data_IF_256053164203
#
_entry.id   IF_256053164203
#
_cell.length_a   1.000
_cell.length_b   1.000
_cell.length_c   1.000
_cell.angle_alpha   90.00
_cell.angle_beta   90.00
_cell.angle_gamma   90.00
#
_symmetry.space_group_name_H-M   'P 1'
#
loop_
_entity.id
_entity.type
_entity.pdbx_description
1 polymer ?
#
# COMPACT_ATOMS: atom_id res chain seq x y z
N UNK A 1 -3.09 -11.84 -11.27
CA UNK A 1 -4.06 -13.11 -9.94
C UNK A 1 -5.27 -12.04 -9.29
N UNK A 2 -5.25 -10.67 -8.85
CA UNK A 2 -6.40 -10.36 -8.04
C UNK A 2 -7.55 -9.93 -9.66
N UNK A 3 -7.06 -9.51 -10.59
CA UNK A 3 -7.44 -9.11 -11.74
C UNK A 3 -8.45 -10.59 -12.36
N UNK A 4 -8.19 -11.61 -12.50
CA UNK A 4 -8.40 -12.77 -12.86
C UNK A 4 -9.63 -13.63 -11.77
N UNK A 5 -9.55 -13.11 -10.73
CA UNK A 5 -10.74 -13.38 -9.79
C UNK A 5 -11.76 -12.15 -9.84
N UNK A 6 -11.73 -10.73 -10.16
CA UNK A 6 -12.69 -9.72 -10.83
C UNK A 6 -13.41 -10.19 -12.00
N UNK A 7 -13.04 -10.51 -13.00
CA UNK A 7 -13.06 -11.21 -13.94
C UNK A 7 -14.07 -12.06 -13.94
N UNK A 8 -13.79 -13.20 -13.41
CA UNK A 8 -14.65 -14.49 -12.88
C UNK A 8 -15.75 -14.12 -12.01
N UNK A 9 -16.18 -13.06 -11.35
CA UNK A 9 -16.88 -12.97 -10.69
C UNK A 9 -16.99 -13.57 -9.09
N UNK A 10 -15.28 -13.99 -8.85
CA UNK A 10 -15.22 -14.20 -7.71
C UNK A 10 -14.63 -13.60 -6.68
N UNK A 11 -14.53 -12.41 -7.10
CA UNK A 11 -14.75 -10.82 -6.39
C UNK A 11 -15.16 -9.90 -6.39
N UNK A 12 -16.46 -9.55 -6.02
CA UNK A 12 -17.28 -8.45 -6.01
C UNK A 12 -16.29 -6.79 -5.00
N UNK A 13 -16.02 -5.88 -6.07
CA UNK A 13 -15.19 -5.07 -5.49
C UNK A 13 -15.98 -3.75 -4.39
N UNK A 14 -17.41 -3.95 -5.18
CA UNK A 14 -18.29 -3.07 -4.85
C UNK A 14 -18.84 -3.43 -3.57
N UNK A 15 -18.44 -5.10 -2.86
CA UNK A 15 -19.24 -5.24 -1.71
C UNK A 15 -17.76 -5.10 -1.10
N UNK A 16 -16.48 -5.22 -1.32
CA UNK A 16 -15.48 -5.69 -0.45
C UNK A 16 -14.71 -3.97 0.07
N UNK A 17 -15.82 -2.82 -1.42
CA UNK A 17 -15.75 -1.26 -0.64
C UNK A 17 -16.06 -1.44 0.80
N UNK A 18 -17.30 -1.60 0.75
CA UNK A 18 -18.47 -1.80 1.48
C UNK A 18 -18.40 -2.54 3.01
N UNK A 19 -17.86 -3.27 2.77
CA UNK A 19 -17.01 -4.10 3.74
C UNK A 19 -16.03 -3.95 4.82
N UNK A 20 -16.63 -4.18 6.50
CA UNK A 20 -15.37 -4.05 7.36
C UNK A 20 -14.09 -4.92 7.25
N UNK A 21 -13.29 -4.08 8.04
CA UNK A 21 -11.73 -4.57 7.66
C UNK A 21 -11.75 -5.76 7.75
N UNK A 22 -12.23 -6.30 9.23
CA UNK A 22 -11.78 -8.50 8.95
C UNK A 22 -12.27 -9.21 8.04
N UNK A 23 -13.75 -8.39 7.56
CA UNK A 23 -14.49 -9.06 6.40
C UNK A 23 -13.70 -8.96 4.90
N UNK A 24 -13.48 -7.70 4.83
CA UNK A 24 -12.65 -7.42 3.73
C UNK A 24 -11.38 -8.49 3.53
N UNK A 25 -10.47 -8.14 4.43
CA UNK A 25 -9.47 -9.70 5.30
C UNK A 25 -9.63 -10.70 4.80
N UNK A 26 -10.53 -11.15 5.12
CA UNK A 26 -10.53 -12.60 4.84
C UNK A 26 -11.36 -12.92 3.62
N UNK A 27 -11.89 -12.07 3.14
CA UNK A 27 -12.42 -11.89 1.64
C UNK A 27 -10.66 -12.60 0.83
N UNK A 28 -10.23 -11.32 1.03
CA UNK A 28 -8.74 -11.15 -0.13
C UNK A 28 -8.00 -12.81 0.79
N UNK A 29 -7.92 -13.17 1.60
CA UNK A 29 -7.26 -14.62 2.03
C UNK A 29 -7.79 -15.13 1.87
N UNK A 30 -8.86 -15.60 1.60
CA UNK A 30 -9.60 -16.91 0.76
C UNK A 30 -8.87 -16.76 -0.52
N UNK A 31 -8.54 -15.67 -1.69
CA UNK A 31 -8.14 -15.63 -3.00
C UNK A 31 -6.90 -16.67 -2.42
N UNK A 32 -6.78 -17.41 -3.99
CA UNK A 32 -5.53 -18.43 -4.27
C UNK A 32 -4.58 -17.72 -4.35
N UNK A 33 -3.39 -17.14 -3.98
CA UNK A 33 -1.88 -16.74 -3.89
C UNK A 33 -2.20 -15.05 -3.52
N UNK A 34 -3.06 -14.94 -3.06
CA UNK A 34 -3.05 -13.55 -1.95
C UNK A 34 -2.55 -14.27 -0.80
N UNK A 35 -1.77 -13.25 0.09
CA UNK A 35 -0.96 -13.97 1.13
C UNK A 35 -1.25 -12.31 2.28
N UNK A 36 -1.28 -12.39 3.73
CA UNK A 36 -1.97 -11.31 4.40
C UNK A 36 -1.14 -9.98 3.92
N UNK A 37 0.08 -10.09 3.61
CA UNK A 37 0.49 -8.80 3.06
C UNK A 37 0.16 -7.89 1.53
N UNK A 38 -0.12 -8.82 0.87
CA UNK A 38 -1.04 -8.73 -0.44
C UNK A 38 -2.13 -8.35 0.07
N UNK A 39 -3.04 -9.00 0.59
CA UNK A 39 -4.13 -8.34 1.70
C UNK A 39 -4.56 -7.03 2.48
N UNK A 40 -3.64 -6.91 3.06
CA UNK A 40 -3.39 -5.72 3.75
C UNK A 40 -3.24 -4.85 2.80
N UNK A 41 -2.11 -4.95 1.82
CA UNK A 41 -2.03 -3.45 1.01
C UNK A 41 -2.73 -3.11 -0.06
N UNK A 42 -3.75 -4.17 -0.45
CA UNK A 42 -5.18 -3.97 -0.81
C UNK A 42 -5.63 -3.32 -0.39
N UNK A 43 -6.26 -3.47 1.26
CA UNK A 43 -7.19 -2.74 1.84
C UNK A 43 -6.60 -1.42 1.94
N UNK A 44 -5.34 -1.28 2.58
CA UNK A 44 -4.25 0.04 2.65
C UNK A 44 -4.55 0.82 1.04
N UNK A 45 -4.17 0.35 -0.19
CA UNK A 45 -3.74 1.12 -1.64
C UNK A 45 -5.24 1.33 -2.24
N UNK A 46 -5.87 0.13 -1.98
CA UNK A 46 -7.15 0.13 -3.32
C UNK A 46 -8.04 0.25 -2.54
N UNK A 47 -8.39 0.52 -1.13
CA UNK A 47 -9.53 0.49 -0.54
C UNK A 47 -9.41 1.77 0.24
N UNK A 48 -8.24 2.52 0.39
CA UNK A 48 -8.00 3.77 1.12
C UNK A 48 -7.90 3.73 2.81
N UNK A 49 -7.70 2.18 3.29
CA UNK A 49 -7.72 2.45 4.21
C UNK A 49 -6.54 2.79 5.36
N UNK A 50 -6.26 3.60 5.48
CA UNK A 50 -5.45 4.29 5.91
C UNK A 50 -4.83 4.59 7.45
N UNK A 51 -5.81 3.55 7.76
CA UNK A 51 -4.85 2.51 9.80
C UNK A 51 -4.34 1.74 9.10
N UNK A 52 -4.53 1.12 8.25
CA UNK A 52 -4.32 -0.27 7.83
C UNK A 52 -2.64 -0.35 7.81
N UNK A 53 -1.46 -0.80 8.89
CA UNK A 53 -0.33 -1.20 8.17
C UNK A 53 -0.16 -2.85 7.89
N UNK A 54 1.02 -2.76 6.80
CA UNK A 54 0.64 -4.25 6.20
C UNK A 54 1.88 -4.69 7.27
N UNK A 55 1.76 -5.04 8.39
CA UNK A 55 2.53 -5.64 9.57
C UNK A 55 3.19 -7.09 8.65
N UNK A 56 3.33 -7.61 7.64
CA UNK A 56 4.25 -8.85 7.06
C UNK A 56 4.88 -8.20 6.09
N UNK A 57 4.94 -6.78 6.17
CA UNK A 57 6.14 -6.36 5.18
C UNK A 57 7.58 -6.21 5.52
N UNK A 58 8.35 -6.93 4.79
CA UNK A 58 10.00 -6.87 5.50
C UNK A 58 10.57 -5.79 5.86
N UNK A 59 10.75 -5.19 4.46
CA UNK A 59 11.11 -3.44 3.86
C UNK A 59 10.03 -2.67 5.96
N UNK A 60 8.87 -2.80 5.51
CA UNK A 60 7.80 -2.32 6.66
C UNK A 60 8.65 -2.45 8.30
N UNK A 61 8.85 -3.77 8.24
CA UNK A 61 9.72 -4.49 9.79
C UNK A 61 11.28 -4.06 9.69
N UNK A 62 11.59 -3.90 9.20
CA UNK A 62 13.50 -3.93 9.01
C UNK A 62 13.57 -2.50 9.08
N UNK A 63 12.47 -0.91 8.59
CA UNK A 63 12.50 0.06 9.08
C UNK A 63 11.89 0.28 10.63
N UNK A 64 10.89 -0.53 10.97
CA UNK A 64 10.47 -0.52 12.34
C UNK A 64 11.68 -0.22 13.17
N UNK A 65 12.56 -1.51 12.79
CA UNK A 65 13.60 -2.09 13.71
C UNK A 65 14.55 -1.13 13.93
N UNK A 66 15.25 -0.15 12.59
CA UNK A 66 16.00 0.27 12.37
C UNK A 66 15.32 2.23 13.77
N UNK A 67 14.08 2.32 13.42
CA UNK A 67 13.55 3.80 13.63
C UNK A 67 13.40 3.85 15.18
N UNK A 68 12.39 2.79 15.27
CA UNK A 68 11.63 2.64 16.57
C UNK A 68 12.47 1.50 17.51
N UNK A 69 13.38 0.87 17.17
CA UNK A 69 14.01 -0.17 18.41
C UNK A 69 12.76 -1.39 18.37
N UNK A 70 12.09 -1.97 17.19
CA UNK A 70 11.55 -3.10 17.35
C UNK A 70 12.62 -4.05 17.30
N UNK A 71 12.35 -5.03 18.16
CA UNK A 71 12.86 -6.62 18.34
C UNK A 71 13.56 -7.31 17.20
N UNK A 72 14.75 -7.59 16.60
CA UNK A 72 15.08 -8.51 15.23
C UNK A 72 13.99 -9.65 15.05
N UNK A 73 13.55 -10.04 16.20
CA UNK A 73 12.34 -11.72 16.15
C UNK A 73 10.65 -11.31 16.22
N UNK A 74 10.81 -9.99 16.26
CA UNK A 74 9.32 -9.19 16.27
C UNK A 74 8.36 -9.88 15.47
N UNK A 75 7.39 -10.56 15.31
CA UNK A 75 6.78 -10.88 14.31
C UNK A 75 5.36 -9.99 14.51
N UNK A 76 4.42 -10.57 13.31
CA UNK A 76 3.06 -9.31 13.06
C UNK A 76 2.40 -9.18 14.21
N UNK A 77 2.22 -9.57 15.41
CA UNK A 77 1.59 -9.08 16.65
C UNK A 77 2.24 -7.98 16.45
N UNK A 78 3.77 -7.83 17.30
CA UNK A 78 4.46 -6.83 18.02
C UNK A 78 4.42 -5.45 16.88
N UNK A 79 4.18 -5.76 15.67
CA UNK A 79 4.04 -4.68 14.75
C UNK A 79 2.55 -4.19 15.07
N UNK A 80 1.85 -4.91 15.30
CA UNK A 80 0.33 -4.49 15.51
C UNK A 80 0.56 -3.99 16.38
N UNK A 81 1.07 -3.79 17.66
CA UNK A 81 1.04 -3.44 18.84
C UNK A 81 1.52 -1.60 18.96
N UNK A 82 2.81 -2.03 18.26
CA UNK A 82 3.56 -0.56 17.67
C UNK A 82 2.81 0.50 16.82
N UNK A 83 2.23 -0.38 16.20
CA UNK A 83 1.33 0.41 15.31
C UNK A 83 0.33 0.97 15.89
N UNK A 84 -0.41 0.51 16.80
CA UNK A 84 -1.65 0.74 17.51
C UNK A 84 -1.23 2.18 18.01
N UNK A 85 0.05 2.72 18.54
CA UNK A 85 -0.02 4.06 19.07
C UNK A 85 -0.06 5.33 17.58
N UNK A 86 0.24 4.88 16.62
CA UNK A 86 -0.39 5.70 15.40
C UNK A 86 -1.86 5.71 14.84
N UNK A 87 -2.69 4.99 15.45
CA UNK A 87 -3.98 5.09 15.09
C UNK A 87 -5.03 6.57 14.71
N UNK A 88 -5.47 6.64 14.08
CA UNK A 88 -6.23 5.66 13.05
C UNK A 88 -5.17 6.07 11.65
N UNK A 89 -3.58 6.09 11.88
CA UNK A 89 -2.69 6.54 10.83
C UNK A 89 -1.81 6.06 10.59
N UNK A 90 -1.36 4.44 10.78
CA UNK A 90 -0.52 3.54 10.57
C UNK A 90 -0.19 3.11 9.42
N UNK A 91 -0.90 3.61 8.81
CA UNK A 91 -0.98 3.13 6.52
C UNK A 91 -0.36 4.56 6.12
N UNK A 92 -0.05 5.18 6.68
CA UNK A 92 0.27 6.79 6.25
C UNK A 92 1.65 6.75 7.15
N UNK A 93 1.76 6.30 8.25
CA UNK A 93 3.10 6.18 8.77
C UNK A 93 3.92 4.66 7.87
N UNK A 94 3.32 3.57 7.19
CA UNK A 94 3.92 2.74 6.53
C UNK A 94 4.54 3.29 4.99
N UNK A 95 3.62 4.41 4.61
CA UNK A 95 4.13 5.17 3.85
C UNK A 95 4.93 5.81 3.65
N UNK A 96 4.93 6.60 4.54
CA UNK A 96 6.71 7.58 5.08
C UNK A 96 7.76 6.65 5.12
N UNK A 97 7.76 5.47 6.10
CA UNK A 97 8.49 4.89 6.25
C UNK A 97 9.19 4.08 4.97
N UNK A 98 8.35 3.77 4.06
CA UNK A 98 9.11 3.26 2.83
C UNK A 98 9.35 4.39 1.79
N UNK A 99 8.77 5.71 1.48
CA UNK A 99 9.35 6.55 0.98
C UNK A 99 10.88 7.58 1.88
N UNK A 100 11.08 7.40 3.05
CA UNK A 100 12.36 7.33 3.30
C UNK A 100 13.47 6.67 3.09
N UNK A 101 13.04 4.88 2.66
CA UNK A 101 13.71 3.93 2.25
C UNK A 101 14.68 4.33 1.11
N UNK A 102 13.63 4.72 0.04
CA UNK A 102 13.34 4.97 -1.53
C UNK A 102 14.40 6.20 -1.07
N UNK A 103 14.35 7.10 -0.87
CA UNK A 103 15.01 8.26 -0.65
C UNK A 103 16.10 7.89 -0.10
N UNK A 104 16.49 7.12 1.06
CA UNK A 104 18.24 6.75 1.29
C UNK A 104 18.73 5.94 0.22
N UNK A 105 18.01 5.27 -0.26
CA UNK A 105 18.59 4.15 -1.49
C UNK A 105 18.95 5.11 -2.83
N UNK A 106 18.38 6.49 -2.81
CA UNK A 106 18.68 7.35 -4.23
C UNK A 106 17.42 7.07 -5.05
N UNK A 107 16.67 6.57 -4.67
CA UNK A 107 15.82 6.19 -5.85
C UNK A 107 14.53 6.98 -5.94
N UNK A 108 14.68 7.96 -5.26
CA UNK A 108 13.29 9.17 -5.75
C UNK A 108 14.25 10.31 -6.30
N UNK A 109 13.49 10.36 -7.17
CA UNK A 109 13.52 11.63 -8.09
C UNK A 109 14.13 13.01 -7.28
N UNK A 110 14.16 13.87 -7.73
CA UNK A 110 14.42 14.73 -6.33
C UNK A 110 13.12 15.95 -6.87
N UNK A 111 12.56 16.56 -5.92
CA UNK A 111 11.02 17.70 -6.21
C UNK A 111 11.11 17.89 -7.47
N UNK A 112 10.42 18.29 -8.25
CA UNK A 112 9.86 19.18 -9.30
C UNK A 112 9.98 20.66 -9.21
N UNK A 113 10.69 21.56 -9.83
CA UNK A 113 11.07 23.06 -8.97
C UNK A 113 9.15 23.35 -9.40
N UNK A 114 9.23 24.35 -8.28
CA UNK A 114 7.77 25.01 -8.64
C UNK A 114 7.81 25.39 -10.26
N UNK A 115 7.46 25.46 -10.65
CA UNK A 115 6.87 25.91 -12.40
C UNK A 115 7.45 25.18 -13.01
N UNK A 116 8.19 24.03 -13.43
CA UNK A 116 8.58 23.43 -14.63
C UNK A 116 7.51 22.15 -13.98
N UNK A 117 6.33 21.81 -15.19
CA UNK A 117 5.64 20.83 -15.34
C UNK A 117 6.42 19.66 -15.53
N UNK A 118 6.13 18.09 -15.08
CA UNK A 118 7.13 17.15 -15.76
C UNK A 118 6.78 16.90 -17.34
N UNK A 119 7.97 17.22 -18.15
CA UNK A 119 7.77 17.06 -19.50
C UNK A 119 7.32 15.62 -19.82
N UNK A 120 6.39 15.41 -20.46
CA UNK A 120 6.01 13.82 -21.01
C UNK A 120 4.82 13.61 -20.73
N UNK A 121 4.14 13.43 -19.35
CA UNK A 121 3.17 12.63 -18.32
C UNK A 121 2.09 12.76 -19.40
N UNK A 122 1.73 14.33 -19.58
CA UNK A 122 0.46 14.32 -20.07
C UNK A 122 0.33 15.18 -21.54
N UNK A 123 1.55 15.25 -21.92
CA UNK A 123 1.44 15.51 -23.35
C UNK A 123 0.84 14.77 -24.62
N UNK A 124 0.28 13.33 -24.63
CA UNK A 124 -0.16 12.52 -25.12
C UNK A 124 -1.86 12.47 -24.95
N UNK A 125 -2.36 13.31 -24.03
CA UNK A 125 -3.12 12.97 -23.37
C UNK A 125 -4.49 14.49 -24.55
N UNK A 126 -3.66 15.70 -25.46
CA UNK A 126 -4.14 16.74 -25.46
C UNK A 126 -4.49 16.56 -27.09
N UNK A 127 -3.74 15.62 -27.76
CA UNK A 127 -3.83 15.55 -29.22
C UNK A 127 -5.15 15.25 -29.87
N UNK A 128 -6.04 15.31 -29.77
CA UNK A 128 -7.40 14.80 -30.67
C UNK A 128 -7.13 14.24 -32.24
N UNK A 129 -5.89 15.03 -32.66
CA UNK A 129 -6.15 14.22 -33.95
C UNK A 129 -5.18 13.19 -34.40
N UNK A 130 -4.60 12.12 -33.35
CA UNK A 130 -4.44 10.73 -33.26
C UNK A 130 -4.92 9.46 -33.87
N UNK A 131 -6.58 9.70 -34.21
CA UNK A 131 -7.50 8.68 -33.69
C UNK A 131 -7.24 8.68 -35.72
N UNK A 132 -7.11 8.29 -36.39
CA UNK A 132 -6.89 7.75 -37.66
C UNK A 132 -6.49 6.19 -38.06
#
# INVERSE_FOLDING_TARGET
LAAGHVARGDLDLEALEHAGDDEALGTLLGLSGIGRWSAEYALLRGLGRLHVLPGDDVGARNNLRRRFGLAPSAGYEAVAELSSAWSPYGGLVYFHLLLDALDGAGQLSPPVPPGEAPSGLWADAQDPGRAR
#
